data_IF_043723408912
#
_entry.id   IF_043723408912
#
_cell.length_a   1.000
_cell.length_b   1.000
_cell.length_c   1.000
_cell.angle_alpha   90.00
_cell.angle_beta   90.00
_cell.angle_gamma   90.00
#
_symmetry.space_group_name_H-M   'P 1'
#
loop_
_entity.id
_entity.type
_entity.pdbx_description
1 polymer ?
#
# COMPACT_ATOMS: atom_id res chain seq x y z
N UNK A 1 -24.21 -1.05 -27.26
CA UNK A 1 -24.55 -1.99 -26.31
C UNK A 1 -26.38 -2.41 -26.24
N UNK A 2 -26.76 -3.32 -25.33
CA UNK A 2 -28.09 -3.48 -25.26
C UNK A 2 -28.58 -3.10 -24.12
N UNK A 3 -29.89 -2.78 -24.47
CA UNK A 3 -30.87 -2.10 -23.67
C UNK A 3 -30.71 -3.10 -21.77
N UNK A 4 -31.28 -4.21 -22.26
CA UNK A 4 -30.86 -5.09 -21.17
C UNK A 4 -29.69 -4.87 -20.36
N UNK A 5 -28.50 -4.66 -20.47
CA UNK A 5 -27.66 -4.00 -20.07
C UNK A 5 -27.29 -2.64 -19.11
N UNK A 6 -27.69 -2.06 -19.95
CA UNK A 6 -28.07 -0.64 -19.97
C UNK A 6 -28.84 -0.47 -18.67
N UNK A 7 -30.41 -1.10 -18.79
CA UNK A 7 -31.18 -1.08 -17.64
C UNK A 7 -30.79 -1.88 -16.23
N UNK A 8 -30.14 -3.09 -16.64
CA UNK A 8 -29.56 -3.78 -15.46
C UNK A 8 -28.63 -2.48 -14.38
N UNK A 9 -27.62 -1.99 -15.17
CA UNK A 9 -26.55 -1.04 -14.67
C UNK A 9 -27.53 0.10 -14.47
N UNK A 10 -27.89 0.50 -14.55
CA UNK A 10 -29.34 1.25 -14.07
C UNK A 10 -29.93 1.15 -12.90
N UNK A 11 -30.51 -0.35 -12.68
CA UNK A 11 -30.97 -0.71 -11.47
C UNK A 11 -29.72 -0.94 -10.67
N UNK A 12 -29.00 -0.98 -10.48
CA UNK A 12 -27.86 -1.61 -9.95
C UNK A 12 -26.82 0.04 -9.29
N UNK A 13 -27.04 1.25 -10.05
CA UNK A 13 -26.65 2.31 -9.62
C UNK A 13 -27.89 3.43 -9.08
N UNK A 14 -29.25 2.96 -9.03
CA UNK A 14 -30.13 3.54 -8.22
C UNK A 14 -29.78 2.76 -7.17
N UNK A 15 -29.00 1.20 -6.61
CA UNK A 15 -29.24 1.11 -5.25
C UNK A 15 -28.21 1.34 -4.46
N UNK A 16 -27.23 1.92 -5.31
CA UNK A 16 -25.83 2.30 -4.67
C UNK A 16 -26.12 3.64 -4.09
N UNK A 17 -27.22 4.05 -3.23
CA UNK A 17 -27.09 5.35 -2.40
C UNK A 17 -26.66 5.00 -1.24
N UNK A 18 -25.59 6.07 -1.33
CA UNK A 18 -24.58 6.23 -0.11
C UNK A 18 -22.94 6.25 -0.61
N UNK A 19 -22.75 6.17 -1.75
CA UNK A 19 -21.48 6.19 -2.46
C UNK A 19 -21.22 7.44 -3.06
N UNK A 20 -20.30 8.30 -3.55
CA UNK A 20 -19.99 9.26 -3.78
C UNK A 20 -19.75 9.25 -5.51
N UNK A 21 -20.52 10.08 -6.11
CA UNK A 21 -20.87 9.96 -7.30
C UNK A 21 -19.41 9.63 -8.78
N UNK A 22 -18.36 9.67 -8.17
CA UNK A 22 -17.11 9.16 -9.14
C UNK A 22 -17.26 7.98 -8.32
N UNK A 23 -17.01 7.70 -7.20
CA UNK A 23 -16.85 6.08 -6.85
C UNK A 23 -18.13 4.87 -7.25
N UNK A 24 -19.72 5.51 -7.23
CA UNK A 24 -20.38 4.95 -8.34
C UNK A 24 -20.54 4.53 -9.53
N UNK A 25 -19.81 5.64 -10.20
CA UNK A 25 -19.13 5.48 -12.08
C UNK A 25 -18.29 4.93 -12.14
N UNK A 26 -17.15 4.70 -11.11
CA UNK A 26 -16.50 3.35 -11.51
C UNK A 26 -16.97 2.31 -10.87
N UNK A 27 -17.49 1.86 -10.29
CA UNK A 27 -18.14 0.55 -9.58
C UNK A 27 -19.08 0.21 -10.95
N UNK A 28 -19.81 0.74 -12.03
CA UNK A 28 -20.56 0.64 -12.76
C UNK A 28 -19.74 0.21 -14.03
N UNK A 29 -18.75 1.16 -14.23
CA UNK A 29 -17.77 0.57 -15.28
C UNK A 29 -16.83 -0.88 -14.99
N UNK A 30 -16.30 -0.74 -13.91
CA UNK A 30 -15.87 -2.48 -13.50
C UNK A 30 -17.05 -3.41 -13.98
N UNK A 31 -18.27 -3.26 -13.57
CA UNK A 31 -19.44 -4.16 -13.41
C UNK A 31 -20.01 -4.34 -14.59
N UNK A 32 -19.86 -3.50 -15.91
CA UNK A 32 -20.12 -3.31 -17.36
C UNK A 32 -18.97 -4.32 -17.89
N UNK A 33 -17.67 -3.78 -17.69
CA UNK A 33 -16.73 -4.20 -18.27
C UNK A 33 -16.80 -6.25 -18.28
N UNK A 34 -17.02 -6.69 -16.58
CA UNK A 34 -17.08 -7.98 -16.61
C UNK A 34 -18.66 -8.23 -17.07
N UNK A 35 -19.50 -7.76 -17.16
CA UNK A 35 -20.15 -8.49 -17.66
C UNK A 35 -20.27 -8.49 -19.28
N UNK A 36 -19.47 -7.53 -19.90
CA UNK A 36 -19.28 -7.61 -21.40
C UNK A 36 -18.19 -9.03 -21.66
N UNK A 37 -17.08 -8.88 -20.76
CA UNK A 37 -16.11 -10.08 -21.13
C UNK A 37 -16.99 -11.16 -20.90
N UNK A 38 -17.92 -11.65 -20.27
CA UNK A 38 -18.43 -12.93 -19.60
C UNK A 38 -19.30 -12.98 -20.76
N UNK A 39 -20.31 -12.08 -21.21
CA UNK A 39 -20.69 -12.60 -22.91
C UNK A 39 -20.27 -12.73 -23.74
N UNK A 40 -19.51 -11.94 -23.51
CA UNK A 40 -18.13 -12.53 -24.88
C UNK A 40 -17.69 -13.69 -24.97
N UNK A 41 -17.05 -14.55 -23.45
CA UNK A 41 -16.74 -15.81 -23.02
C UNK A 41 -17.93 -16.69 -23.72
N UNK A 42 -19.27 -16.40 -23.67
CA UNK A 42 -20.48 -17.50 -23.62
C UNK A 42 -21.13 -17.48 -25.33
N UNK A 43 -20.21 -16.21 -26.36
CA UNK A 43 -20.64 -16.00 -27.50
C UNK A 43 -22.05 -15.45 -27.08
N UNK A 44 -22.34 -15.05 -26.75
CA UNK A 44 -23.81 -13.73 -26.32
C UNK A 44 -23.71 -12.79 -27.18
N UNK A 45 -24.15 -12.76 -28.34
CA UNK A 45 -24.45 -11.36 -29.60
C UNK A 45 -25.40 -10.94 -29.58
N UNK A 46 -26.73 -11.37 -29.29
CA UNK A 46 -28.54 -11.41 -28.71
C UNK A 46 -28.69 -10.52 -27.82
N UNK A 47 -29.55 -9.91 -27.74
CA UNK A 47 -30.34 -8.99 -26.62
C UNK A 47 -31.20 -10.17 -26.06
N UNK A 48 -31.78 -11.10 -26.15
CA UNK A 48 -32.68 -11.62 -25.69
C UNK A 48 -31.75 -13.24 -24.78
N UNK A 49 -30.69 -13.09 -25.70
CA UNK A 49 -29.57 -14.26 -24.61
C UNK A 49 -29.01 -13.49 -23.24
N UNK A 50 -28.46 -12.37 -23.90
CA UNK A 50 -27.94 -11.40 -22.76
C UNK A 50 -29.25 -10.93 -21.96
N UNK A 51 -30.26 -10.55 -22.32
CA UNK A 51 -31.65 -10.48 -21.05
C UNK A 51 -31.53 -11.97 -20.09
N UNK A 52 -31.47 -13.17 -20.38
CA UNK A 52 -31.43 -14.44 -20.02
C UNK A 52 -29.91 -14.60 -19.11
N UNK A 53 -28.89 -14.05 -19.55
CA UNK A 53 -27.42 -14.18 -18.82
C UNK A 53 -27.66 -13.38 -17.59
N UNK A 54 -28.47 -11.97 -18.02
CA UNK A 54 -28.65 -10.83 -16.87
C UNK A 54 -29.55 -11.47 -15.72
N UNK A 55 -30.35 -12.59 -16.34
CA UNK A 55 -31.58 -12.97 -15.36
C UNK A 55 -31.24 -14.26 -14.56
N UNK A 56 -29.87 -15.03 -14.71
CA UNK A 56 -29.36 -15.98 -14.16
C UNK A 56 -28.34 -15.21 -12.97
N UNK A 57 -27.97 -13.88 -12.65
CA UNK A 57 -27.38 -12.97 -12.12
C UNK A 57 -27.95 -12.95 -11.00
N UNK A 58 -27.18 -12.14 -9.89
CA UNK A 58 -27.85 -11.44 -8.62
C UNK A 58 -29.14 -10.56 -8.55
N UNK A 59 -30.15 -10.26 -7.92
CA UNK A 59 -31.02 -9.30 -8.46
C UNK A 59 -30.21 -7.48 -8.38
N UNK A 60 -30.68 -7.25 -9.16
CA UNK A 60 -29.31 -5.38 -9.27
C UNK A 60 -30.09 -5.03 -7.57
N UNK A 61 -30.92 -5.18 -7.17
CA UNK A 61 -30.89 -4.58 -5.66
C UNK A 61 -29.78 -5.12 -4.69
N UNK A 62 -29.89 -6.53 -4.69
CA UNK A 62 -29.24 -7.42 -3.70
C UNK A 62 -27.64 -7.13 -3.84
N UNK A 63 -27.33 -7.27 -5.68
CA UNK A 63 -25.97 -6.95 -5.85
C UNK A 63 -25.67 -4.85 -5.22
N UNK A 64 -26.23 -4.58 -5.41
CA UNK A 64 -26.12 -2.76 -5.02
C UNK A 64 -25.57 -3.22 -3.41
N UNK A 65 -27.01 -3.12 -2.35
CA UNK A 65 -26.51 -3.12 -1.02
C UNK A 65 -25.18 -4.02 -0.85
N UNK A 66 -24.79 -5.04 -1.46
CA UNK A 66 -23.79 -5.99 -0.94
C UNK A 66 -22.66 -5.24 -1.51
N UNK A 67 -22.76 -4.31 -2.48
CA UNK A 67 -21.47 -3.40 -2.85
C UNK A 67 -20.98 -2.29 -1.91
N UNK A 68 -22.54 -1.69 -1.56
CA UNK A 68 -22.20 -0.78 -0.44
C UNK A 68 -22.14 -0.81 0.66
N UNK A 69 -22.31 -2.13 1.41
CA UNK A 69 -21.83 -3.03 2.30
C UNK A 69 -20.47 -3.21 2.49
N UNK A 70 -20.24 -3.83 1.46
CA UNK A 70 -18.39 -4.07 0.72
C UNK A 70 -17.75 -2.81 1.44
N UNK A 71 -18.48 -1.63 0.78
CA UNK A 71 -17.55 -1.19 1.24
C UNK A 71 -16.94 0.07 2.39
N UNK A 72 -17.87 -0.10 3.51
CA UNK A 72 -17.92 0.29 4.67
C UNK A 72 -17.01 -0.78 5.43
N UNK A 73 -17.51 -1.88 5.09
CA UNK A 73 -16.24 -3.13 5.65
C UNK A 73 -14.69 -2.94 4.97
N UNK A 74 -14.64 -2.69 4.18
CA UNK A 74 -13.45 -2.07 2.92
C UNK A 74 -13.01 -1.06 3.82
N UNK A 75 -13.36 0.43 4.16
CA UNK A 75 -12.34 1.37 4.66
C UNK A 75 -12.12 0.57 5.82
N UNK A 76 -12.65 0.16 7.08
CA UNK A 76 -12.52 -0.11 7.80
C UNK A 76 -11.18 -1.37 7.99
N UNK A 77 -11.73 -2.14 7.02
CA UNK A 77 -10.35 -3.39 6.92
C UNK A 77 -9.07 -2.63 6.26
N UNK A 78 -9.11 -1.87 5.32
CA UNK A 78 -7.91 -1.08 4.57
C UNK A 78 -7.05 -0.22 5.61
N UNK A 79 -8.16 0.33 6.55
CA UNK A 79 -7.08 0.99 7.96
C UNK A 79 -6.49 -0.01 8.99
N UNK A 80 -7.32 -0.97 9.00
CA UNK A 80 -6.74 -2.06 9.82
C UNK A 80 -5.25 -2.62 9.04
N UNK A 81 -5.34 -3.59 7.95
CA UNK A 81 -4.37 -3.74 7.17
C UNK A 81 -3.21 -2.27 7.32
N UNK A 82 -3.67 -1.49 7.25
CA UNK A 82 -2.19 -0.42 6.52
C UNK A 82 -2.02 -0.26 8.40
N UNK A 83 -2.81 -0.03 9.52
CA UNK A 83 -2.10 -0.42 10.66
C UNK A 83 -1.02 -1.52 10.86
N UNK A 84 -1.62 -2.78 10.62
CA UNK A 84 -0.76 -3.84 10.68
C UNK A 84 0.44 -3.73 9.91
N UNK A 85 0.23 -3.52 8.66
CA UNK A 85 1.49 -3.03 7.78
C UNK A 85 2.24 -2.26 8.45
N UNK A 86 1.74 -1.02 9.43
CA UNK A 86 2.86 -0.08 9.52
C UNK A 86 3.37 -0.60 11.07
N UNK A 87 3.09 -1.05 11.70
CA UNK A 87 3.65 -2.06 12.47
C UNK A 87 4.53 -3.24 12.34
N UNK A 88 4.41 -4.12 11.56
CA UNK A 88 5.98 -4.85 10.95
C UNK A 88 7.13 -3.35 11.12
N UNK A 89 6.59 -3.00 9.88
CA UNK A 89 8.14 -1.94 9.49
C UNK A 89 8.44 -1.51 10.99
N UNK A 90 7.55 -0.78 11.79
CA UNK A 90 7.71 -0.09 12.57
C UNK A 90 9.23 -1.53 14.12
N UNK A 91 8.30 -1.72 14.41
CA UNK A 91 8.34 -3.88 14.86
C UNK A 91 10.30 -4.28 15.11
N UNK A 92 9.95 -4.25 13.48
CA UNK A 92 11.30 -4.51 12.58
C UNK A 92 12.47 -3.79 12.76
N UNK A 93 12.33 -2.72 12.52
CA UNK A 93 12.90 -1.64 12.42
C UNK A 93 13.39 -1.22 14.11
N UNK A 94 12.80 -0.86 15.38
CA UNK A 94 12.75 -1.17 16.42
C UNK A 94 13.40 -2.25 16.91
N UNK A 95 13.04 -3.38 16.47
CA UNK A 95 13.81 -4.45 17.15
C UNK A 95 15.31 -4.50 16.66
N UNK A 96 15.24 -4.02 15.48
CA UNK A 96 16.85 -3.77 14.86
C UNK A 96 17.84 -2.88 15.54
N UNK A 97 17.09 -1.62 16.25
CA UNK A 97 17.93 -0.69 16.78
C UNK A 97 18.02 -1.24 18.10
N UNK A 98 17.02 -1.98 18.79
CA UNK A 98 17.82 -3.15 20.05
C UNK A 98 18.86 -3.91 20.21
N UNK A 99 19.14 -4.65 18.95
CA UNK A 99 20.51 -5.60 18.78
C UNK A 99 21.92 -4.19 18.50
N UNK A 100 21.55 -3.03 18.06
CA UNK A 100 22.04 -2.22 18.41
C UNK A 100 22.82 -1.68 19.27
N UNK A 101 21.81 -1.68 20.77
CA UNK A 101 21.97 -2.06 21.93
C UNK A 101 21.53 -0.10 22.11
N UNK A 102 20.53 -0.04 21.56
CA UNK A 102 19.45 0.93 21.94
C UNK A 102 18.60 0.31 23.42
N UNK A 103 18.06 1.26 23.98
CA UNK A 103 17.40 1.26 25.48
C UNK A 103 15.66 0.91 24.68
N UNK A 104 15.20 -0.64 25.41
CA UNK A 104 14.30 -0.65 24.84
C UNK A 104 12.94 -0.28 24.57
N UNK A 105 12.57 0.25 25.67
CA UNK A 105 11.58 1.49 25.77
C UNK A 105 11.59 2.36 24.91
N UNK A 106 12.45 2.97 23.98
CA UNK A 106 13.34 3.81 22.94
C UNK A 106 12.91 3.10 21.14
N UNK A 107 13.12 2.26 21.66
CA UNK A 107 12.96 1.37 20.37
C UNK A 107 11.59 0.57 20.15
N UNK A 108 10.96 0.66 21.25
CA UNK A 108 9.20 0.32 21.10
C UNK A 108 8.66 1.66 20.66
N UNK A 109 9.24 2.81 21.46
CA UNK A 109 8.02 4.19 20.91
C UNK A 109 8.60 4.63 19.95
N UNK A 110 10.12 4.12 19.09
CA UNK A 110 10.07 4.08 17.59
C UNK A 110 9.69 3.73 17.02
N UNK A 111 9.67 2.17 17.11
CA UNK A 111 8.61 0.86 16.33
C UNK A 111 7.02 1.75 16.32
N UNK A 112 6.23 1.74 17.43
CA UNK A 112 5.22 2.76 17.69
C UNK A 112 5.18 3.88 16.70
N UNK A 113 5.80 4.94 16.97
CA UNK A 113 6.05 6.40 16.07
C UNK A 113 6.30 6.08 14.79
N UNK A 114 7.37 5.73 14.75
CA UNK A 114 7.81 5.30 13.09
C UNK A 114 6.78 4.65 12.10
N UNK A 115 6.46 3.32 12.46
CA UNK A 115 6.07 2.18 11.84
C UNK A 115 4.32 2.67 11.94
N UNK A 116 3.45 3.31 13.02
CA UNK A 116 2.48 3.72 12.40
C UNK A 116 2.12 5.02 11.98
N UNK A 117 3.45 6.13 11.67
CA UNK A 117 3.20 7.03 11.17
C UNK A 117 3.54 7.29 9.20
N UNK A 118 4.58 6.35 9.34
CA UNK A 118 5.32 6.14 8.25
C UNK A 118 4.29 4.93 7.29
N UNK A 119 4.50 3.83 7.96
CA UNK A 119 3.87 2.76 7.53
C UNK A 119 2.04 2.86 7.41
N UNK A 120 1.24 3.12 8.17
CA UNK A 120 -0.30 3.40 7.95
C UNK A 120 -0.74 5.16 7.64
N UNK A 121 -0.36 5.96 8.13
CA UNK A 121 0.12 7.31 6.98
C UNK A 121 0.21 6.89 5.50
N UNK A 122 1.18 6.86 5.08
CA UNK A 122 1.25 5.85 3.74
C UNK A 122 0.26 5.21 2.99
N UNK A 123 0.01 4.77 4.00
CA UNK A 123 -1.00 3.25 3.02
C UNK A 123 -2.45 3.99 2.97
N UNK A 124 -2.62 4.81 4.13
CA UNK A 124 -3.81 5.68 4.02
C UNK A 124 -3.84 6.43 3.47
N UNK A 125 -2.67 7.57 2.67
CA UNK A 125 -3.06 8.38 2.18
C UNK A 125 -2.64 8.17 0.45
N UNK A 126 -2.00 6.94 0.31
CA UNK A 126 -1.67 6.23 -0.75
C UNK A 126 -2.90 6.45 -2.14
N UNK A 127 -4.68 6.13 -1.18
CA UNK A 127 -5.58 6.34 -2.59
C UNK A 127 -5.44 7.25 -2.96
N UNK A 128 -5.31 8.42 -2.87
CA UNK A 128 -5.43 9.82 -3.23
C UNK A 128 -3.88 9.98 -4.65
N UNK A 129 -3.20 9.34 -4.39
CA UNK A 129 -2.23 9.12 -5.77
C UNK A 129 -2.40 8.08 -6.51
N UNK A 130 -2.90 7.31 -5.95
CA UNK A 130 -2.86 6.26 -7.07
C UNK A 130 -2.83 6.19 -9.05
N UNK A 131 -3.88 7.55 -9.24
CA UNK A 131 -3.65 7.73 -10.79
C UNK A 131 -2.77 8.45 -11.25
N UNK A 132 -1.93 9.06 -10.24
CA UNK A 132 -0.60 9.66 -10.51
C UNK A 132 0.25 8.71 -11.92
N UNK A 133 1.10 9.39 -12.73
CA UNK A 133 2.09 8.08 -13.58
C UNK A 133 3.00 7.85 -12.06
N UNK A 134 4.13 6.57 -12.89
CA UNK A 134 4.63 5.72 -11.88
C UNK A 134 5.77 6.96 -11.13
N UNK A 135 6.21 7.92 -11.57
CA UNK A 135 7.81 8.49 -11.15
C UNK A 135 6.94 9.29 -10.49
N UNK A 136 5.51 10.17 -10.33
CA UNK A 136 5.14 11.08 -9.85
C UNK A 136 4.44 10.84 -8.55
N UNK A 137 4.15 9.00 -8.40
CA UNK A 137 3.34 8.21 -7.74
C UNK A 137 5.24 8.03 -6.33
N UNK A 138 6.17 7.51 -7.06
CA UNK A 138 7.49 7.36 -6.40
C UNK A 138 7.66 9.14 -5.50
N UNK A 139 7.85 9.77 -6.71
CA UNK A 139 8.01 11.31 -5.94
C UNK A 139 7.31 11.10 -4.51
N UNK A 140 6.03 11.28 -4.96
CA UNK A 140 5.11 11.49 -3.52
C UNK A 140 5.07 10.80 -2.21
N UNK A 141 5.51 9.07 -2.68
CA UNK A 141 5.61 8.14 -1.76
C UNK A 141 6.95 8.86 -0.88
N UNK A 142 7.88 9.15 -1.74
CA UNK A 142 9.05 9.16 -1.02
C UNK A 142 8.75 10.93 0.12
N UNK A 143 8.20 11.73 -0.88
CA UNK A 143 7.91 13.13 0.22
C UNK A 143 6.84 12.81 1.47
N UNK A 144 6.10 12.13 1.04
CA UNK A 144 4.92 12.04 2.38
C UNK A 144 5.95 10.99 3.23
N UNK A 145 6.67 9.57 3.24
CA UNK A 145 7.09 9.52 4.11
C UNK A 145 8.33 10.28 5.15
N UNK A 146 9.23 11.01 3.76
CA UNK A 146 9.99 11.58 4.88
C UNK A 146 9.73 12.97 5.44
N UNK A 147 8.42 13.23 5.34
CA UNK A 147 7.49 14.05 6.47
C UNK A 147 7.07 13.15 7.48
N UNK A 148 6.45 12.21 7.21
CA UNK A 148 6.13 11.76 8.33
C UNK A 148 7.01 10.94 9.08
N UNK A 149 8.45 11.22 9.17
CA UNK A 149 9.80 10.30 9.40
C UNK A 149 10.41 12.05 9.96
N UNK A 150 9.51 13.08 10.20
CA UNK A 150 10.51 14.13 10.58
C UNK A 150 10.26 14.37 12.30
N UNK A 151 9.45 12.99 13.35
CA UNK A 151 9.83 12.62 14.34
C UNK A 151 11.12 12.19 14.86
N UNK A 152 11.53 11.31 13.52
CA UNK A 152 12.87 10.66 13.78
C UNK A 152 14.01 11.53 13.94
N UNK A 153 13.88 12.85 13.14
CA UNK A 153 14.44 13.82 13.10
C UNK A 153 15.10 14.01 14.51
N UNK A 154 14.27 14.32 15.32
CA UNK A 154 14.26 14.43 17.33
C UNK A 154 14.27 13.58 18.12
N UNK A 155 14.96 12.20 17.74
CA UNK A 155 15.60 11.29 18.59
C UNK A 155 16.62 11.12 18.84
N UNK A 156 17.62 12.70 18.49
CA UNK A 156 18.42 12.84 19.65
C UNK A 156 19.00 13.97 20.34
N UNK A 157 19.28 13.76 21.34
CA UNK A 157 19.41 14.75 22.45
C UNK A 157 20.34 16.15 21.73
N UNK A 158 20.58 16.09 20.57
CA UNK A 158 21.90 17.21 19.89
C UNK A 158 20.93 18.11 18.94
N UNK A 159 19.42 17.81 19.30
CA UNK A 159 18.69 18.61 18.13
C UNK A 159 18.25 17.77 17.14
N UNK A 160 17.87 18.23 16.14
CA UNK A 160 17.15 17.93 14.64
C UNK A 160 18.39 17.46 13.68
N UNK A 161 18.23 16.29 13.40
CA UNK A 161 19.21 15.20 12.61
C UNK A 161 18.62 15.07 11.10
N UNK A 162 18.93 15.97 9.75
CA UNK A 162 18.11 15.71 8.46
C UNK A 162 18.43 14.77 8.26
N UNK A 163 19.79 14.11 7.66
CA UNK A 163 20.03 12.46 7.65
C UNK A 163 18.65 11.35 7.43
N UNK A 164 18.02 11.58 9.12
CA UNK A 164 16.84 10.64 9.47
C UNK A 164 16.01 10.43 8.43
N UNK A 165 15.63 11.92 8.24
CA UNK A 165 14.85 11.83 6.70
C UNK A 165 14.80 10.82 5.55
N UNK A 166 16.32 10.73 5.78
CA UNK A 166 16.63 9.99 4.58
C UNK A 166 16.00 8.11 4.34
N UNK A 167 15.87 7.74 5.73
CA UNK A 167 15.41 6.67 5.67
C UNK A 167 13.86 6.64 5.34
N UNK A 168 12.76 7.85 6.02
CA UNK A 168 11.90 8.29 5.28
C UNK A 168 11.65 7.82 3.89
N UNK A 169 12.57 8.43 3.17
CA UNK A 169 12.50 8.50 1.74
C UNK A 169 12.61 7.25 1.15
N UNK A 170 14.15 6.55 1.68
CA UNK A 170 14.28 5.22 1.20
C UNK A 170 12.71 4.07 1.35
N UNK A 171 12.31 4.65 2.42
CA UNK A 171 11.15 3.60 3.31
C UNK A 171 9.86 3.58 2.01
N UNK A 172 9.72 4.98 1.42
CA UNK A 172 8.62 5.41 0.50
C UNK A 172 8.91 5.07 -1.01
N UNK A 173 10.20 5.25 -1.59
CA UNK A 173 10.68 4.28 -2.71
C UNK A 173 10.48 3.22 -2.27
N UNK A 174 11.04 2.16 -1.31
CA UNK A 174 10.70 0.65 -1.21
C UNK A 174 9.14 0.21 -1.29
N UNK A 175 8.87 1.10 -0.44
CA UNK A 175 6.86 1.36 -0.90
C UNK A 175 6.04 0.87 -1.99
N UNK A 176 6.90 1.93 -2.77
CA UNK A 176 6.24 2.18 -4.34
C UNK A 176 6.50 1.08 -5.17
N UNK A 177 8.38 1.28 -4.99
CA UNK A 177 8.88 0.55 -6.09
C UNK A 177 8.73 -1.01 -5.97
N UNK A 178 8.50 -1.70 -4.75
CA UNK A 178 8.09 -3.22 -4.69
C UNK A 178 6.77 -3.60 -4.71
N UNK A 179 6.10 -2.65 -5.08
CA UNK A 179 4.43 -2.41 -4.96
C UNK A 179 3.84 -3.23 -6.55
N UNK A 180 4.62 -3.18 -7.26
CA UNK A 180 4.22 -4.62 -8.01
C UNK A 180 5.62 -5.85 -7.75
N UNK A 181 5.67 -7.20 -8.44
CA UNK A 181 6.53 -7.92 -8.48
C UNK A 181 7.63 -7.58 -9.16
N UNK A 182 9.00 -7.98 -8.34
CA UNK A 182 10.36 -8.42 -9.40
C UNK A 182 11.79 -8.99 -9.11
N UNK A 183 12.33 -9.14 -9.79
CA UNK A 183 13.29 -9.65 -9.55
C UNK A 183 14.37 -9.46 -8.42
N UNK A 184 14.63 -10.88 -8.31
CA UNK A 184 15.09 -10.80 -6.66
C UNK A 184 16.77 -10.12 -6.91
N UNK A 185 17.68 -10.56 -7.64
CA UNK A 185 18.68 -9.63 -7.78
C UNK A 185 18.60 -8.14 -7.56
N UNK A 186 17.65 -7.35 -8.13
CA UNK A 186 17.47 -6.01 -8.12
C UNK A 186 17.12 -5.50 -6.74
N UNK A 187 16.35 -6.07 -6.12
CA UNK A 187 15.69 -6.36 -4.43
C UNK A 187 17.12 -6.01 -3.53
N UNK A 188 18.19 -7.24 -4.08
CA UNK A 188 19.32 -7.24 -3.14
C UNK A 188 20.23 -6.06 -3.41
N UNK A 189 20.20 -5.21 -4.36
CA UNK A 189 21.14 -4.25 -4.70
C UNK A 189 20.74 -3.04 -4.18
N UNK A 190 19.41 -2.95 -3.78
CA UNK A 190 18.44 -1.42 -3.47
C UNK A 190 19.71 -1.02 -2.01
N UNK A 191 19.70 -1.72 -0.99
CA UNK A 191 20.24 -1.82 0.20
C UNK A 191 21.45 -1.41 0.25
N UNK A 192 22.72 -1.93 -0.75
CA UNK A 192 23.85 -1.59 -1.36
C UNK A 192 23.48 -0.33 -1.62
N UNK A 193 22.89 -0.09 -2.64
CA UNK A 193 23.07 1.26 -3.32
C UNK A 193 22.44 2.39 -2.61
N UNK A 194 21.71 2.13 -1.34
CA UNK A 194 21.26 3.17 -0.63
C UNK A 194 22.00 3.64 0.67
N UNK A 195 22.80 2.55 0.69
CA UNK A 195 23.83 2.91 2.32
C UNK A 195 24.90 3.12 1.36
N UNK A 196 25.18 2.96 -0.11
CA UNK A 196 26.21 3.87 -0.30
C UNK A 196 26.05 5.53 -0.89
N UNK A 197 24.88 5.72 -1.00
CA UNK A 197 24.41 6.97 -1.59
C UNK A 197 24.74 7.48 -0.11
N UNK A 198 24.13 7.24 1.31
CA UNK A 198 23.90 7.95 2.64
C UNK A 198 25.55 8.10 3.11
N UNK A 199 26.60 7.58 2.57
CA UNK A 199 27.94 7.53 2.48
C UNK A 199 28.42 8.54 1.89
N UNK A 200 28.04 8.82 0.77
CA UNK A 200 28.42 9.82 -0.11
C UNK A 200 27.48 10.89 0.25
N UNK A 201 26.49 11.38 0.90
CA UNK A 201 25.86 12.56 1.28
C UNK A 201 26.61 13.03 2.83
N UNK A 202 26.93 11.95 3.67
CA UNK A 202 26.98 12.47 5.01
C UNK A 202 28.73 12.71 5.27
N UNK A 203 29.62 11.85 3.88
CA UNK A 203 31.04 11.93 4.24
C UNK A 203 31.50 13.47 3.10
N UNK A 204 30.96 13.20 1.92
CA UNK A 204 31.25 14.48 0.73
C UNK A 204 30.47 15.55 0.90
N UNK A 205 29.31 15.73 1.17
CA UNK A 205 28.15 16.95 0.85
C UNK A 205 28.17 17.49 2.44
N UNK A 206 27.73 16.91 3.44
CA UNK A 206 27.81 17.21 4.75
C UNK A 206 29.22 17.65 5.77
N UNK A 207 29.96 16.66 5.27
CA UNK A 207 31.34 16.71 5.83
C UNK A 207 31.48 15.95 7.72
N UNK A 208 30.29 15.43 7.89
CA UNK A 208 29.59 15.14 9.54
C UNK A 208 30.36 13.63 9.56
N UNK A 209 31.01 13.33 8.66
CA UNK A 209 31.49 11.97 9.01
C UNK A 209 32.58 11.16 8.65
N UNK A 210 33.99 11.34 9.49
CA UNK A 210 34.61 10.27 9.01
C UNK A 210 34.95 8.88 8.73
N UNK A 211 35.02 8.59 7.52
CA UNK A 211 34.30 7.03 6.96
C UNK A 211 35.24 6.12 8.20
N UNK A 212 34.39 5.09 8.09
CA UNK A 212 34.46 4.47 9.29
C UNK A 212 34.36 2.52 8.68
N UNK A 213 35.36 2.06 8.06
CA UNK A 213 34.76 0.81 7.54
C UNK A 213 33.69 -0.13 8.26
N UNK A 214 33.80 -0.02 9.74
CA UNK A 214 32.86 -0.74 10.72
C UNK A 214 31.87 -0.50 10.86
N UNK A 215 31.47 0.75 10.31
CA UNK A 215 30.13 1.26 10.42
C UNK A 215 29.08 0.44 9.01
N UNK A 216 29.65 0.08 8.21
CA UNK A 216 29.03 -0.26 6.59
C UNK A 216 28.40 -1.38 6.92
N UNK A 217 28.84 -2.52 7.87
CA UNK A 217 28.09 -3.75 7.60
C UNK A 217 26.66 -3.31 8.75
N UNK A 218 26.74 -2.50 9.77
CA UNK A 218 25.63 -1.87 10.72
C UNK A 218 24.23 -1.12 9.78
N UNK A 219 24.89 0.01 8.99
CA UNK A 219 24.17 0.63 8.28
C UNK A 219 23.54 -0.37 7.02
N UNK A 220 24.19 -1.09 6.04
CA UNK A 220 23.97 -2.07 5.49
C UNK A 220 22.87 -2.81 5.92
N UNK A 221 23.12 -3.94 7.20
CA UNK A 221 21.93 -4.41 7.93
C UNK A 221 20.95 -3.61 8.20
N UNK A 222 20.80 -2.61 8.85
CA UNK A 222 19.51 -1.75 9.17
C UNK A 222 18.89 -1.42 7.68
N UNK A 223 19.47 -1.23 6.56
CA UNK A 223 18.49 -1.04 5.72
C UNK A 223 18.21 -2.12 4.58
N UNK A 224 19.02 -3.13 5.13
CA UNK A 224 18.39 -4.52 4.51
C UNK A 224 17.06 -5.13 5.26
N UNK A 225 17.15 -4.92 6.51
CA UNK A 225 16.18 -4.96 7.56
C UNK A 225 14.86 -4.05 7.02
N UNK A 226 14.86 -2.73 6.74
CA UNK A 226 13.75 -2.10 6.20
C UNK A 226 13.29 -2.47 5.27
N UNK A 227 13.88 -3.18 4.21
CA UNK A 227 13.93 -3.66 2.65
C UNK A 227 12.57 -4.99 2.89
N UNK A 228 13.16 -5.89 3.87
CA UNK A 228 12.42 -7.29 4.00
C UNK A 228 11.30 -7.02 5.02
N UNK A 229 11.07 -5.83 5.99
CA UNK A 229 9.94 -5.29 6.57
C UNK A 229 9.21 -4.82 5.63
N UNK A 230 9.75 -3.61 4.55
CA UNK A 230 8.42 -3.52 3.79
C UNK A 230 7.64 -4.64 2.79
N UNK A 231 8.93 -5.83 2.53
CA UNK A 231 7.92 -6.59 1.82
C UNK A 231 7.15 -7.31 2.33
N UNK A 232 7.49 -7.96 3.45
CA UNK A 232 6.47 -8.21 4.15
C UNK A 232 5.56 -7.87 4.74
N UNK A 233 5.36 -6.40 4.81
CA UNK A 233 3.82 -6.01 5.10
C UNK A 233 3.43 -5.81 3.46
N UNK A 234 3.96 -5.39 2.17
CA UNK A 234 3.23 -5.93 1.14
C UNK A 234 2.70 -6.98 0.95
N UNK A 235 3.30 -8.22 1.38
CA UNK A 235 2.88 -9.26 1.19
C UNK A 235 1.67 -9.85 2.13
N UNK A 236 1.67 -9.45 3.28
CA UNK A 236 0.50 -9.34 4.57
C UNK A 236 -0.36 -8.98 3.84
N UNK A 237 -0.50 -7.30 3.04
CA UNK A 237 -0.94 -6.37 2.15
C UNK A 237 -2.30 -7.65 1.30
N UNK A 238 -1.35 -7.67 0.37
CA UNK A 238 -1.48 -9.01 -0.60
C UNK A 238 -2.49 -9.72 0.01
N UNK A 239 -2.09 -10.32 0.92
CA UNK A 239 -2.69 -11.98 1.53
C UNK A 239 -4.27 -11.30 2.14
N UNK A 240 -4.23 -9.96 2.94
CA UNK A 240 -5.21 -10.01 3.49
C UNK A 240 -6.49 -9.17 2.30
N UNK A 241 -5.87 -8.97 1.68
CA UNK A 241 -6.99 -8.33 0.03
C UNK A 241 -7.24 -9.79 -0.86
N UNK A 242 -6.68 -10.37 -0.86
CA UNK A 242 -7.00 -11.53 -1.20
C UNK A 242 -7.81 -12.67 -1.34
N UNK A 243 -7.41 -12.28 0.40
CA UNK A 243 -8.27 -13.72 1.35
C UNK A 243 -9.48 -13.07 1.33
N UNK A 244 -10.20 -11.81 1.07
CA UNK A 244 -11.20 -11.59 0.75
C UNK A 244 -12.09 -11.14 -0.83
N UNK A 245 -11.60 -11.19 -1.60
CA UNK A 245 -12.58 -11.36 -3.38
C UNK A 245 -12.35 -12.57 -3.25
N UNK A 246 -11.62 -13.53 -2.96
CA UNK A 246 -12.35 -14.89 -2.75
C UNK A 246 -12.43 -15.58 -1.64
N UNK A 247 -13.51 -15.54 -1.05
CA UNK A 247 -14.32 -16.24 -0.06
C UNK A 247 -15.75 -16.30 -0.73
N UNK A 248 -15.85 -17.23 -0.94
CA UNK A 248 -17.09 -18.74 -1.23
C UNK A 248 -17.99 -18.39 -0.08
N UNK A 249 -19.51 -17.25 0.28
CA UNK A 249 -19.98 -17.71 1.18
C UNK A 249 -20.42 -19.07 0.92
N UNK A 250 -20.23 -20.09 1.90
CA UNK A 250 -20.57 -21.24 2.28
C UNK A 250 -21.98 -21.55 2.84
N UNK A 251 -22.91 -21.90 1.88
CA UNK A 251 -24.40 -22.23 1.55
C UNK A 251 -24.92 -22.51 3.05
N UNK A 252 -25.58 -21.29 3.51
CA UNK A 252 -26.19 -21.73 4.82
C UNK A 252 -27.60 -21.56 4.37
#
# INVERSE_FOLDING_TARGET
MSRALEAYLAQVGSGLKGLTRRRRLTLLRELEAHLMDEAEARGIESESAMSTMLAEKEHPSLLAEELAAGEGQDANHRSGTALAAGMIIGMATGGHMWFEGWRWYICLAFAAAQGLAVGAGYFWARRHWLSLNPWSRTAVAVLITSLLSIPLGFTTHFGFKPTRLLYGAYTGFLLERHSQERPLWQTLLEPVLFTALMFIIEAGFLGRVRFQWWKVPLELSFNATLLVSVMLALKLRRVLAERWVLTPQEQG
#
